data_IF_863844647700
#
_entry.id   IF_863844647700
#
_cell.length_a   1.000
_cell.length_b   1.000
_cell.length_c   1.000
_cell.angle_alpha   90.00
_cell.angle_beta   90.00
_cell.angle_gamma   90.00
#
_symmetry.space_group_name_H-M   'P 1'
#
loop_
_entity.id
_entity.type
_entity.pdbx_description
1 polymer ?
#
# COMPACT_ATOMS: atom_id res chain seq x y z
N UNK A 1 5.48 -16.82 2.82
CA UNK A 1 4.28 -17.12 2.56
C UNK A 1 4.70 -18.43 2.08
N UNK A 2 3.40 -19.87 2.70
CA UNK A 2 3.61 -21.75 2.37
C UNK A 2 2.86 -21.07 1.12
N UNK A 3 2.42 -22.25 0.66
CA UNK A 3 1.50 -22.79 -0.14
C UNK A 3 1.41 -23.95 -0.73
N UNK A 4 0.78 -24.30 -0.51
CA UNK A 4 -0.10 -26.24 -0.95
C UNK A 4 -0.11 -26.18 -2.09
N UNK A 5 0.45 -26.55 -3.07
CA UNK A 5 0.44 -27.10 -4.39
C UNK A 5 0.15 -28.59 -4.13
N UNK A 6 -0.89 -29.34 -5.14
CA UNK A 6 -1.03 -30.93 -4.30
C UNK A 6 0.26 -31.78 -5.56
N UNK A 7 1.38 -31.88 -4.86
CA UNK A 7 2.39 -32.43 -5.26
C UNK A 7 3.51 -32.07 -4.33
N UNK A 8 3.79 -32.61 -3.01
CA UNK A 8 4.89 -32.92 -2.07
C UNK A 8 6.16 -31.62 -2.50
N UNK A 9 6.18 -30.33 -2.82
CA UNK A 9 7.11 -29.83 -2.84
C UNK A 9 6.84 -28.56 -2.14
N UNK A 10 7.31 -27.82 -0.95
CA UNK A 10 7.04 -26.58 -0.23
C UNK A 10 7.81 -25.89 -1.27
N UNK A 11 7.09 -24.80 -1.64
CA UNK A 11 8.28 -23.82 -2.38
C UNK A 11 8.29 -22.67 -1.59
N UNK A 12 9.30 -22.15 -0.92
CA UNK A 12 9.96 -20.61 0.08
C UNK A 12 9.51 -19.73 -1.46
N UNK A 13 8.47 -19.38 -2.08
CA UNK A 13 8.41 -17.99 -2.97
C UNK A 13 9.31 -16.87 -1.97
N UNK A 14 10.53 -16.24 -3.12
CA UNK A 14 10.64 -14.88 -2.25
C UNK A 14 9.99 -13.71 -3.11
N UNK A 15 8.86 -13.04 -2.34
CA UNK A 15 8.07 -11.68 -3.13
C UNK A 15 9.10 -10.96 -3.81
N UNK A 16 10.27 -11.35 -4.14
CA UNK A 16 11.24 -10.04 -4.76
C UNK A 16 11.42 -10.79 -5.80
N UNK A 17 11.50 -12.18 -6.27
CA UNK A 17 11.98 -12.95 -7.00
C UNK A 17 11.11 -12.40 -8.31
N UNK A 18 11.35 -12.06 -9.77
CA UNK A 18 10.00 -12.09 -10.54
C UNK A 18 10.01 -13.21 -10.62
N UNK A 19 10.42 -14.54 -10.76
CA UNK A 19 10.10 -15.87 -11.31
C UNK A 19 9.21 -16.53 -10.18
N UNK A 20 9.67 -16.38 -9.56
CA UNK A 20 8.80 -16.82 -7.83
C UNK A 20 7.05 -16.06 -7.90
N UNK A 21 7.24 -14.67 -8.66
CA UNK A 21 6.12 -13.92 -8.73
C UNK A 21 5.10 -14.21 -10.33
N UNK A 22 6.22 -14.35 -10.88
CA UNK A 22 5.61 -15.01 -12.24
C UNK A 22 4.77 -15.98 -11.87
N UNK A 23 5.61 -17.11 -11.58
CA UNK A 23 5.21 -18.73 -11.05
C UNK A 23 4.10 -18.63 -10.08
N UNK A 24 3.93 -17.45 -9.65
CA UNK A 24 2.55 -17.33 -8.97
C UNK A 24 1.59 -16.98 -9.79
N UNK A 25 1.68 -16.20 -10.71
CA UNK A 25 0.22 -15.63 -11.22
C UNK A 25 -0.14 -16.80 -12.50
N UNK A 26 0.51 -17.65 -12.46
CA UNK A 26 0.85 -18.93 -13.03
C UNK A 26 -0.08 -20.00 -12.62
N UNK A 27 0.04 -20.11 -11.30
CA UNK A 27 -0.49 -21.14 -10.94
C UNK A 27 -2.36 -21.08 -11.03
N UNK A 28 -2.44 -20.23 -11.16
CA UNK A 28 -4.19 -19.64 -11.58
C UNK A 28 -4.66 -20.45 -13.02
N UNK A 29 -3.74 -20.68 -13.23
CA UNK A 29 -3.77 -21.51 -15.09
C UNK A 29 -3.41 -22.11 -15.38
N UNK A 30 -4.20 -23.54 -15.10
CA UNK A 30 -3.61 -24.73 -15.25
C UNK A 30 -2.49 -25.22 -16.48
N UNK A 31 -3.04 -24.47 -17.82
CA UNK A 31 -2.15 -24.39 -18.96
C UNK A 31 -1.31 -24.19 -19.84
N UNK A 32 -0.79 -23.28 -18.77
CA UNK A 32 0.45 -22.24 -18.47
C UNK A 32 1.51 -22.88 -18.36
N UNK A 33 2.96 -22.74 -19.40
CA UNK A 33 4.29 -23.89 -19.44
C UNK A 33 4.88 -22.82 -18.22
N UNK A 34 5.62 -23.46 -17.11
CA UNK A 34 6.22 -22.89 -16.23
C UNK A 34 7.90 -22.84 -16.87
N UNK A 35 8.44 -21.35 -16.94
CA UNK A 35 9.60 -21.80 -17.42
C UNK A 35 10.90 -22.55 -16.51
N UNK A 36 11.90 -22.78 -17.18
CA UNK A 36 12.44 -23.87 -16.42
C UNK A 36 13.71 -22.71 -15.64
N UNK A 37 14.32 -23.43 -13.58
CA UNK A 37 14.68 -22.57 -12.87
C UNK A 37 15.91 -22.95 -13.12
N UNK A 38 16.56 -23.65 -13.78
CA UNK A 38 17.90 -23.28 -14.27
C UNK A 38 18.65 -22.58 -14.72
N UNK A 39 17.75 -21.66 -15.20
CA UNK A 39 18.06 -20.17 -15.89
C UNK A 39 18.36 -19.27 -15.04
N UNK A 40 18.23 -18.78 -13.43
CA UNK A 40 18.20 -17.96 -12.46
C UNK A 40 18.92 -18.32 -11.44
N UNK A 41 19.88 -19.58 -11.00
CA UNK A 41 20.91 -19.72 -10.49
C UNK A 41 22.59 -18.87 -11.09
N UNK A 42 22.60 -17.94 -10.51
CA UNK A 42 23.93 -17.34 -10.52
C UNK A 42 24.36 -16.85 -9.32
N UNK A 43 25.43 -17.36 -8.42
CA UNK A 43 25.93 -17.02 -7.33
C UNK A 43 26.87 -16.16 -7.22
N UNK A 44 27.29 -15.70 -8.40
CA UNK A 44 28.56 -14.52 -8.77
C UNK A 44 27.44 -13.17 -9.57
N UNK A 45 27.75 -12.22 -8.71
CA UNK A 45 27.77 -10.87 -8.81
C UNK A 45 27.71 -10.32 -9.93
N UNK A 46 27.16 -9.15 -9.91
CA UNK A 46 27.12 -8.38 -11.55
C UNK A 46 26.32 -8.71 -12.90
N UNK A 47 25.33 -9.50 -12.78
CA UNK A 47 24.52 -9.81 -14.02
C UNK A 47 22.93 -8.76 -13.76
N UNK A 48 22.39 -8.09 -14.52
CA UNK A 48 20.87 -7.93 -13.84
C UNK A 48 20.06 -9.16 -13.92
N UNK A 49 19.33 -9.16 -13.17
CA UNK A 49 18.55 -10.29 -12.94
C UNK A 49 17.45 -10.34 -14.27
N UNK A 50 17.74 -11.54 -15.19
CA UNK A 50 16.45 -11.31 -16.04
C UNK A 50 14.91 -11.42 -15.51
N UNK A 51 14.07 -10.05 -15.79
CA UNK A 51 13.04 -9.77 -15.52
C UNK A 51 12.06 -10.89 -16.71
N UNK A 52 11.13 -11.30 -15.71
CA UNK A 52 10.08 -12.21 -16.84
C UNK A 52 8.37 -11.35 -16.38
N UNK A 53 7.75 -11.85 -16.82
CA UNK A 53 6.08 -11.80 -17.09
C UNK A 53 5.64 -10.36 -18.02
N UNK A 54 4.62 -9.78 -18.20
CA UNK A 54 4.32 -9.06 -18.97
C UNK A 54 4.73 -7.46 -18.65
N UNK A 55 5.55 -7.30 -17.22
CA UNK A 55 6.13 -6.44 -17.12
C UNK A 55 7.74 -6.39 -17.68
N UNK A 56 8.45 -7.31 -17.96
CA UNK A 56 9.54 -7.51 -18.56
C UNK A 56 10.33 -6.44 -18.95
N UNK A 57 9.80 -5.97 -19.96
CA UNK A 57 9.59 -4.94 -20.94
C UNK A 57 9.70 -3.81 -20.83
N UNK A 58 9.10 -3.07 -19.51
CA UNK A 58 8.31 -2.24 -19.42
C UNK A 58 9.45 -1.26 -18.52
N UNK A 59 9.64 -0.21 -19.16
CA UNK A 59 10.42 0.81 -18.39
C UNK A 59 10.44 2.35 -17.88
N UNK A 60 9.50 2.61 -18.77
CA UNK A 60 8.83 4.01 -18.72
C UNK A 60 6.97 3.76 -19.28
N UNK A 61 6.47 4.63 -19.36
CA UNK A 61 5.21 5.18 -20.10
C UNK A 61 4.54 4.70 -20.91
N UNK A 62 5.61 5.01 -21.99
CA UNK A 62 5.42 4.60 -23.35
C UNK A 62 5.32 2.95 -23.47
N UNK A 63 6.44 2.18 -22.94
CA UNK A 63 6.73 1.02 -22.88
C UNK A 63 5.38 0.70 -22.60
N UNK A 64 5.13 0.92 -21.11
CA UNK A 64 4.11 0.30 -20.32
C UNK A 64 2.57 0.72 -21.27
N UNK A 65 2.22 1.83 -21.69
CA UNK A 65 1.24 2.16 -23.23
C UNK A 65 1.21 0.96 -24.06
N UNK A 66 1.90 0.51 -24.62
CA UNK A 66 2.32 -0.44 -25.42
C UNK A 66 1.80 -1.73 -25.55
N UNK A 67 2.90 -1.75 -24.27
CA UNK A 67 2.48 -3.37 -23.93
C UNK A 67 0.83 -3.51 -22.96
N UNK A 68 0.40 -2.48 -22.41
CA UNK A 68 -1.62 -2.38 -22.05
C UNK A 68 -2.26 -2.83 -23.39
N UNK A 69 -1.75 -2.30 -24.00
CA UNK A 69 -2.81 -2.40 -25.60
C UNK A 69 -2.83 -3.92 -26.07
N UNK A 70 -1.58 -4.18 -26.27
CA UNK A 70 -1.52 -5.55 -26.66
C UNK A 70 -2.06 -7.15 -25.49
N UNK A 71 -1.66 -6.60 -24.07
CA UNK A 71 -1.82 -7.77 -23.12
C UNK A 71 -2.84 -6.68 -22.14
N UNK A 72 -3.73 -6.06 -22.29
CA UNK A 72 -4.58 -5.50 -20.81
C UNK A 72 -4.00 -5.87 -19.56
N UNK A 73 -4.07 -5.34 -18.29
CA UNK A 73 -4.17 -5.79 -16.94
C UNK A 73 -5.16 -6.63 -16.60
N UNK A 74 -4.87 -7.95 -16.21
CA UNK A 74 -5.77 -8.79 -15.55
C UNK A 74 -6.44 -7.79 -14.46
N UNK A 75 -7.80 -8.27 -14.10
CA UNK A 75 -8.46 -7.52 -12.86
C UNK A 75 -8.40 -8.41 -11.99
N UNK A 76 -7.95 -8.87 -10.87
CA UNK A 76 -8.00 -9.36 -9.68
C UNK A 76 -9.18 -9.68 -8.86
N UNK A 77 -10.32 -10.53 -8.52
CA UNK A 77 -11.57 -10.66 -7.96
C UNK A 77 -11.59 -9.06 -6.86
N UNK A 78 -10.32 -8.64 -6.78
CA UNK A 78 -10.44 -7.48 -5.55
C UNK A 78 -10.76 -6.03 -5.59
N UNK A 79 -10.20 -6.11 -7.42
CA UNK A 79 -10.23 -4.95 -8.26
C UNK A 79 -11.66 -4.68 -9.04
N UNK A 80 -12.22 -5.97 -9.29
CA UNK A 80 -13.67 -6.60 -9.33
C UNK A 80 -14.53 -5.96 -8.45
N UNK A 81 -14.37 -6.30 -7.42
CA UNK A 81 -15.66 -6.08 -6.32
C UNK A 81 -14.91 -4.53 -5.67
N UNK A 82 -13.83 -3.97 -5.99
CA UNK A 82 -13.75 -2.61 -5.60
C UNK A 82 -14.06 -1.42 -7.06
N UNK A 83 -13.79 -1.94 -8.30
CA UNK A 83 -15.12 -1.32 -9.17
C UNK A 83 -16.62 -1.48 -9.13
N UNK A 84 -17.16 -2.31 -8.76
CA UNK A 84 -18.35 -2.50 -8.51
C UNK A 84 -19.22 -1.79 -7.27
N UNK A 85 -18.66 -1.44 -6.34
CA UNK A 85 -18.88 -0.47 -5.14
C UNK A 85 -18.42 0.67 -5.93
N UNK A 86 -17.04 1.15 -6.47
CA UNK A 86 -16.93 2.49 -6.71
C UNK A 86 -18.37 2.96 -7.75
N UNK A 87 -18.98 2.03 -7.89
CA UNK A 87 -20.30 2.48 -9.03
C UNK A 87 -21.37 2.50 -8.33
N UNK A 88 -21.85 2.07 -7.15
CA UNK A 88 -22.73 1.43 -6.64
C UNK A 88 -23.13 1.95 -5.32
N UNK A 89 -21.98 1.96 -4.52
CA UNK A 89 -21.21 2.67 -2.97
C UNK A 89 -20.58 3.03 -2.72
N UNK A 90 -19.77 3.74 -2.87
CA UNK A 90 -18.76 4.17 -3.23
C UNK A 90 -18.20 4.67 -2.20
N UNK A 91 -19.27 5.33 -1.07
CA UNK A 91 -18.69 5.75 0.34
C UNK A 91 -18.39 4.65 1.26
N UNK A 92 -18.48 3.47 0.52
CA UNK A 92 -18.13 2.33 1.58
C UNK A 92 -16.63 1.64 1.34
N UNK A 93 -15.93 2.46 0.46
CA UNK A 93 -14.37 2.26 0.51
C UNK A 93 -13.60 3.37 0.92
N UNK A 94 -12.78 2.96 1.77
CA UNK A 94 -12.02 3.67 2.29
C UNK A 94 -10.14 3.35 2.33
N UNK A 95 -9.38 3.81 0.79
CA UNK A 95 -8.27 4.38 0.55
C UNK A 95 -7.52 4.88 1.65
N UNK A 96 -6.58 4.46 2.31
CA UNK A 96 -5.65 4.77 3.78
C UNK A 96 -4.31 4.64 3.44
N UNK A 97 -3.73 5.59 3.87
CA UNK A 97 -2.41 5.27 4.15
C UNK A 97 -1.78 6.01 5.45
N UNK A 98 -0.89 5.52 6.06
CA UNK A 98 0.12 6.04 7.14
C UNK A 98 1.28 6.22 7.27
N UNK A 99 1.93 7.60 7.62
CA UNK A 99 3.10 8.20 7.95
C UNK A 99 3.68 7.38 9.16
N UNK A 100 4.76 7.16 9.57
CA UNK A 100 5.11 6.42 10.57
C UNK A 100 6.77 6.78 10.70
N UNK A 101 7.19 7.10 12.40
CA UNK A 101 8.53 7.17 12.19
C UNK A 101 9.55 5.85 12.17
N UNK A 102 10.10 5.69 10.85
CA UNK A 102 11.41 4.78 10.69
C UNK A 102 11.86 3.90 11.57
N UNK A 103 11.44 3.15 11.75
CA UNK A 103 12.38 1.63 12.71
C UNK A 103 13.56 1.38 12.28
N UNK A 104 14.85 1.38 12.66
CA UNK A 104 15.86 1.20 12.30
C UNK A 104 15.83 -0.45 12.87
N UNK A 105 15.27 -1.12 13.43
CA UNK A 105 15.48 -2.22 14.39
C UNK A 105 14.11 -2.34 14.28
N UNK A 106 13.76 -4.14 14.58
CA UNK A 106 12.24 -4.24 14.59
C UNK A 106 11.46 -4.07 16.27
N UNK A 107 12.73 -4.24 17.37
CA UNK A 107 12.18 -3.76 18.71
C UNK A 107 11.91 -2.30 19.25
N UNK A 108 11.94 -1.78 18.68
CA UNK A 108 11.42 -0.17 18.48
C UNK A 108 9.80 -0.14 18.52
N UNK A 109 9.33 0.61 19.69
CA UNK A 109 7.58 0.96 19.28
C UNK A 109 6.99 1.56 18.05
N UNK A 110 6.39 1.23 17.77
CA UNK A 110 5.68 2.21 16.06
C UNK A 110 5.21 3.15 16.89
N UNK A 111 5.52 4.51 16.16
CA UNK A 111 4.56 5.95 16.18
C UNK A 111 4.68 5.94 15.12
N UNK A 112 2.88 6.58 14.85
CA UNK A 112 2.38 7.33 14.01
C UNK A 112 2.60 8.35 14.09
N UNK A 113 2.62 9.19 12.92
CA UNK A 113 2.75 10.90 12.44
C UNK A 113 1.81 11.12 11.54
N UNK A 114 1.16 10.75 10.49
CA UNK A 114 0.31 11.22 9.31
C UNK A 114 -1.17 10.08 9.14
N UNK A 115 -2.01 10.36 8.91
CA UNK A 115 -3.65 9.35 8.16
C UNK A 115 -3.79 10.47 7.42
N UNK A 116 -4.11 9.33 6.67
CA UNK A 116 -5.13 10.08 5.56
C UNK A 116 -5.74 8.93 5.39
N UNK A 117 -7.55 9.29 4.73
CA UNK A 117 -8.59 8.41 4.53
C UNK A 117 -9.29 9.08 3.56
N UNK A 118 -9.54 8.38 2.41
CA UNK A 118 -10.23 9.06 1.15
C UNK A 118 -11.62 8.18 1.15
N UNK A 119 -12.81 8.40 0.65
CA UNK A 119 -13.46 8.21 0.15
C UNK A 119 -13.42 7.14 -1.36
N UNK A 120 -13.96 6.41 -1.61
CA UNK A 120 -13.85 5.84 -3.06
C UNK A 120 -13.96 7.03 -4.02
N UNK A 121 -15.01 7.45 -4.16
CA UNK A 121 -14.76 9.40 -4.80
C UNK A 121 -13.48 10.01 -4.69
N UNK A 122 -12.67 9.61 -3.78
CA UNK A 122 -11.25 10.35 -3.95
C UNK A 122 -11.74 11.77 -3.01
N UNK A 123 -12.82 11.94 -2.21
CA UNK A 123 -13.40 12.76 -0.85
C UNK A 123 -11.86 12.19 0.21
N UNK A 124 -11.57 13.63 0.73
CA UNK A 124 -10.73 13.07 2.30
C UNK A 124 -11.63 13.33 2.94
N UNK A 125 -11.65 12.27 3.91
CA UNK A 125 -12.57 11.76 5.03
C UNK A 125 -11.88 12.59 6.36
N UNK A 126 -10.61 12.38 6.28
CA UNK A 126 -9.74 12.83 7.37
C UNK A 126 -8.28 12.56 6.89
N UNK A 127 -7.70 13.73 6.87
CA UNK A 127 -6.03 14.15 6.56
C UNK A 127 -5.55 14.54 7.95
N UNK A 128 -4.97 14.21 8.92
CA UNK A 128 -4.21 15.11 9.81
C UNK A 128 -3.32 14.64 10.13
N UNK A 129 -2.30 15.21 11.30
CA UNK A 129 -1.28 14.81 12.02
C UNK A 129 -1.78 13.88 13.42
N UNK A 130 -1.08 13.09 13.65
CA UNK A 130 -1.90 11.87 14.74
C UNK A 130 -0.73 12.57 16.23
N UNK A 131 -1.79 12.90 17.43
CA UNK A 131 -1.31 13.53 17.94
C UNK A 131 -2.15 13.33 19.27
N UNK A 132 -1.64 12.93 20.63
CA UNK A 132 -1.93 12.86 22.04
C UNK A 132 -2.42 14.55 22.50
N UNK A 133 -3.30 14.40 22.77
CA UNK A 133 -4.19 15.90 23.08
C UNK A 133 -2.79 16.41 24.19
N UNK A 134 -2.82 18.19 23.59
CA UNK A 134 -1.80 18.66 24.71
C UNK A 134 -0.14 18.30 24.59
N UNK A 135 0.30 17.34 23.20
CA UNK A 135 1.99 16.60 22.97
C UNK A 135 2.18 17.84 22.02
N UNK A 136 3.25 18.39 22.01
CA UNK A 136 4.17 19.62 21.75
C UNK A 136 5.29 18.74 20.75
N UNK A 137 5.84 19.16 19.30
CA UNK A 137 6.77 18.93 19.34
C UNK A 137 8.20 18.03 19.60
N UNK A 138 8.27 19.42 21.01
CA UNK A 138 9.39 18.75 21.90
C UNK A 138 9.28 17.64 22.56
N UNK A 139 7.68 17.79 23.07
CA UNK A 139 7.46 16.48 24.32
C UNK A 139 7.42 15.67 23.40
N UNK A 140 6.66 15.21 22.08
CA UNK A 140 7.16 14.74 21.03
C UNK A 140 8.41 13.70 20.50
N UNK A 141 9.66 15.09 20.60
CA UNK A 141 10.93 14.30 20.45
C UNK A 141 11.44 13.89 21.50
N UNK A 142 10.91 14.00 22.35
CA UNK A 142 12.15 13.84 24.04
C UNK A 142 10.78 12.10 24.40
N UNK A 143 9.62 11.96 23.93
CA UNK A 143 9.19 10.49 23.60
C UNK A 143 9.99 9.65 23.32
N UNK A 144 10.24 9.96 22.08
CA UNK A 144 11.00 9.22 20.96
C UNK A 144 12.09 8.68 21.69
N UNK A 145 13.13 9.50 21.82
CA UNK A 145 14.70 9.47 22.56
C UNK A 145 14.27 8.79 23.76
N UNK A 146 13.18 8.85 24.60
CA UNK A 146 13.11 7.75 25.83
C UNK A 146 12.47 6.09 25.21
N UNK A 147 12.21 6.20 24.28
CA UNK A 147 11.68 4.67 23.37
C UNK A 147 13.34 4.10 22.59
N UNK A 148 14.54 5.08 22.72
CA UNK A 148 15.41 4.21 22.19
C UNK A 148 15.67 4.97 20.54
N UNK A 149 14.84 6.02 19.86
CA UNK A 149 14.96 6.43 18.90
C UNK A 149 16.75 7.58 18.72
N UNK A 150 17.55 7.60 17.86
CA UNK A 150 19.31 7.57 18.52
C UNK A 150 18.74 9.67 17.57
N UNK A 151 18.25 9.13 16.48
CA UNK A 151 17.82 10.91 15.54
C UNK A 151 16.87 10.54 15.05
N UNK A 152 15.69 11.07 16.20
CA UNK A 152 14.41 11.29 15.31
C UNK A 152 14.24 12.57 14.34
N UNK A 153 14.74 13.57 13.95
CA UNK A 153 14.58 14.10 13.86
C UNK A 153 15.22 14.23 11.79
N UNK A 154 16.29 12.93 11.84
CA UNK A 154 16.61 12.47 10.58
C UNK A 154 15.56 11.73 10.01
N UNK A 155 14.70 11.41 10.34
CA UNK A 155 13.80 9.87 10.08
C UNK A 155 12.61 10.20 9.39
N UNK A 156 12.77 11.62 8.82
CA UNK A 156 11.13 12.06 8.69
C UNK A 156 10.38 13.03 9.63
N UNK A 157 10.02 12.52 10.65
CA UNK A 157 9.74 13.60 11.95
C UNK A 157 9.27 15.20 11.58
N UNK A 158 10.24 15.81 11.16
CA UNK A 158 10.15 17.12 10.81
C UNK A 158 9.40 17.80 9.78
N UNK A 159 9.36 16.28 8.55
CA UNK A 159 8.70 16.75 7.42
C UNK A 159 7.23 16.87 7.94
N UNK A 160 6.76 16.05 8.50
CA UNK A 160 5.52 15.56 9.20
C UNK A 160 4.84 16.89 10.11
N UNK A 161 5.62 16.82 11.27
CA UNK A 161 5.39 17.40 12.28
C UNK A 161 5.32 19.09 12.85
N UNK A 162 6.56 19.28 11.64
CA UNK A 162 7.27 20.08 11.74
C UNK A 162 8.89 20.71 12.63
N UNK A 163 9.36 21.69 13.25
CA UNK A 163 10.63 21.59 13.42
C UNK A 163 10.08 21.51 15.17
N UNK A 164 10.90 21.42 16.00
CA UNK A 164 11.28 20.92 17.82
C UNK A 164 10.94 22.37 18.52
N UNK A 165 9.93 22.77 17.97
CA UNK A 165 9.33 23.57 19.19
C UNK A 165 8.08 23.13 20.21
N UNK A 166 7.90 24.37 21.23
CA UNK A 166 6.77 24.17 22.18
C UNK A 166 5.80 24.84 21.46
N UNK A 167 5.12 23.76 20.08
CA UNK A 167 4.18 24.62 19.42
C UNK A 167 3.28 23.31 19.09
N UNK A 168 2.09 23.07 19.27
CA UNK A 168 1.30 22.29 18.81
C UNK A 168 1.43 22.05 17.48
N UNK A 169 1.38 20.73 16.74
CA UNK A 169 1.44 20.09 15.33
C UNK A 169 0.16 20.85 14.62
N UNK A 170 0.38 21.65 13.80
CA UNK A 170 -0.92 22.00 12.66
C UNK A 170 -1.82 20.87 12.33
N UNK A 171 -3.18 21.32 12.24
CA UNK A 171 -4.28 20.00 12.23
C UNK A 171 -3.82 18.80 12.62
N UNK A 172 -3.44 18.81 14.11
CA UNK A 172 -3.47 17.90 14.81
C UNK A 172 -4.79 17.16 15.21
N UNK A 173 -4.92 15.73 15.44
CA UNK A 173 -5.95 15.20 15.81
C UNK A 173 -5.48 14.04 17.28
N UNK A 174 -6.19 13.81 17.86
CA UNK A 174 -6.37 12.92 18.21
C UNK A 174 -6.53 11.36 17.82
N UNK A 175 -6.14 9.88 18.89
CA UNK A 175 -6.47 9.20 18.12
C UNK A 175 -8.07 8.80 18.33
N UNK A 176 -8.60 9.45 18.89
CA UNK A 176 -10.17 9.24 19.57
C UNK A 176 -11.02 9.99 18.12
N UNK A 177 -10.89 11.29 18.46
CA UNK A 177 -11.20 12.10 16.95
C UNK A 177 -10.71 11.90 15.64
N UNK A 178 -9.99 11.30 15.15
CA UNK A 178 -9.53 10.29 14.12
C UNK A 178 -10.60 8.82 13.94
N UNK A 179 -10.70 8.19 14.95
CA UNK A 179 -11.36 7.28 14.82
C UNK A 179 -12.95 7.75 14.60
N UNK A 180 -13.43 8.53 15.62
CA UNK A 180 -14.70 9.13 15.47
C UNK A 180 -15.20 9.54 13.97
N UNK A 181 -14.27 10.22 13.00
CA UNK A 181 -14.56 10.59 12.19
C UNK A 181 -14.70 10.12 11.28
N UNK A 182 -13.59 8.63 11.16
CA UNK A 182 -13.53 7.42 10.71
C UNK A 182 -15.10 6.55 10.30
N UNK A 183 -16.08 6.40 11.59
CA UNK A 183 -17.09 5.83 12.35
C UNK A 183 -18.48 6.37 11.78
N UNK A 184 -18.09 7.82 11.73
CA UNK A 184 -19.38 8.70 11.27
C UNK A 184 -19.34 9.18 9.75
N UNK A 185 -18.41 8.68 9.50
CA UNK A 185 -18.05 8.24 7.52
C UNK A 185 -18.34 7.28 7.18
N UNK A 186 -18.78 6.20 8.00
CA UNK A 186 -19.38 5.02 7.97
C UNK A 186 -18.04 3.77 7.65
N UNK A 187 -17.50 3.68 8.59
CA UNK A 187 -16.28 2.78 8.74
C UNK A 187 -16.80 2.09 9.81
N UNK A 188 -17.05 0.60 8.86
CA UNK A 188 -17.17 -0.98 9.59
C UNK A 188 -16.78 -1.91 9.48
N UNK A 189 -16.77 -2.61 10.04
CA UNK A 189 -16.11 -4.04 9.66
C UNK A 189 -16.62 -4.90 8.16
N UNK A 190 -17.72 -4.18 7.65
CA UNK A 190 -18.66 -4.24 5.79
C UNK A 190 -17.65 -3.79 5.27
N UNK A 191 -17.33 -2.44 5.17
CA UNK A 191 -16.50 -1.42 4.36
C UNK A 191 -14.77 -2.14 3.72
N UNK A 192 -15.06 -1.33 2.65
CA UNK A 192 -13.97 -2.35 1.72
C UNK A 192 -12.90 -1.50 2.15
N UNK A 193 -11.21 -1.88 2.85
CA UNK A 193 -10.12 -1.31 3.06
C UNK A 193 -9.14 -1.56 1.98
N UNK A 194 -8.48 -0.20 1.68
CA UNK A 194 -7.61 -0.41 0.32
C UNK A 194 -6.05 0.24 0.94
N UNK A 195 -5.45 -0.31 0.72
CA UNK A 195 -3.79 0.11 1.05
C UNK A 195 -2.75 -0.33 0.40
N UNK A 196 -1.92 0.40 -0.27
CA UNK A 196 -0.38 0.11 -1.25
C UNK A 196 0.43 -0.32 0.23
N UNK A 197 0.75 -1.78 1.03
CA UNK A 197 1.72 -2.00 1.62
C UNK A 197 2.38 -3.26 1.94
N UNK A 198 3.23 -3.92 2.07
CA UNK A 198 3.23 -5.36 2.20
C UNK A 198 2.94 -5.85 3.63
N UNK A 199 1.60 -6.53 3.82
CA UNK A 199 1.73 -7.08 5.24
C UNK A 199 0.44 -6.75 5.75
N UNK A 200 0.00 -5.94 5.39
CA UNK A 200 -1.28 -5.33 5.87
C UNK A 200 -0.90 -4.10 6.57
N UNK A 201 0.56 -3.28 6.53
CA UNK A 201 0.88 -1.98 7.59
C UNK A 201 -0.03 -1.68 7.88
N UNK A 202 -0.71 -0.62 6.99
CA UNK A 202 -1.43 0.54 7.28
C UNK A 202 -2.68 0.05 8.09
N UNK A 203 -3.36 -0.91 7.75
CA UNK A 203 -4.42 -1.62 9.13
C UNK A 203 -3.85 -2.00 9.80
N UNK A 204 -2.16 -2.40 10.30
CA UNK A 204 -1.77 -2.46 11.69
C UNK A 204 -1.80 -1.21 12.06
N UNK A 205 -1.27 -0.04 11.69
CA UNK A 205 -1.11 1.21 11.94
C UNK A 205 -2.67 1.97 12.60
N UNK A 206 -3.96 1.32 11.57
CA UNK A 206 -5.11 1.86 12.18
C UNK A 206 -5.23 1.10 13.17
N UNK A 207 -4.74 -0.35 13.35
CA UNK A 207 -4.88 -0.91 15.07
C UNK A 207 -4.54 -0.18 16.06
N UNK A 208 -3.28 0.12 16.13
CA UNK A 208 -2.73 0.76 17.08
C UNK A 208 -3.75 2.21 17.11
N UNK A 209 -3.82 2.87 16.31
CA UNK A 209 -4.61 4.16 16.68
C UNK A 209 -5.97 3.93 17.38
N UNK A 210 -6.77 2.52 17.00
CA UNK A 210 -7.81 2.26 17.42
C UNK A 210 -7.63 2.29 18.85
N UNK A 211 -6.59 1.23 18.93
CA UNK A 211 -6.30 0.68 20.68
C UNK A 211 -5.97 2.01 21.54
N UNK A 212 -5.33 3.10 20.75
CA UNK A 212 -4.80 4.62 21.61
C UNK A 212 -6.18 5.41 21.77
N UNK A 213 -7.51 5.11 21.01
CA UNK A 213 -8.53 5.48 21.35
C UNK A 213 -9.34 4.63 22.25
N UNK A 214 -8.91 4.11 23.03
CA UNK A 214 -9.44 3.01 24.06
C UNK A 214 -10.73 2.39 23.47
N UNK A 215 -10.25 2.04 21.85
CA UNK A 215 -11.59 1.51 21.42
C UNK A 215 -11.01 -0.23 20.93
N UNK A 216 -12.08 -1.21 20.69
CA UNK A 216 -12.03 -2.27 20.35
C UNK A 216 -11.58 -1.83 18.57
N UNK A 217 -10.23 -2.84 17.94
CA UNK A 217 -10.49 -2.71 16.61
C UNK A 217 -11.30 -3.48 15.71
N UNK A 218 -11.24 -4.82 16.51
CA UNK A 218 -12.74 -5.66 15.86
C UNK A 218 -13.96 -5.53 15.53
N UNK A 219 -14.18 -4.55 16.26
CA UNK A 219 -15.72 -3.56 15.93
C UNK A 219 -16.17 -2.59 14.84
N UNK A 220 -15.07 -2.40 14.55
CA UNK A 220 -14.47 -0.67 13.61
C UNK A 220 -14.00 -1.25 12.02
N UNK A 221 -13.10 -2.53 12.33
CA UNK A 221 -12.16 -2.18 11.21
C UNK A 221 -12.55 -3.49 10.73
N UNK A 222 -12.42 -3.26 8.88
CA UNK A 222 -12.26 -4.80 8.14
C UNK A 222 -12.07 -6.02 8.65
N UNK A 223 -12.31 -7.22 8.52
CA UNK A 223 -11.82 -8.17 8.37
C UNK A 223 -10.48 -8.60 7.12
N UNK A 224 -9.35 -9.29 7.85
CA UNK A 224 -8.30 -9.12 6.70
C UNK A 224 -8.90 -9.74 5.43
N UNK A 225 -9.82 -10.26 5.39
CA UNK A 225 -10.88 -10.93 3.46
C UNK A 225 -11.42 -9.85 3.07
N UNK A 226 -11.35 -8.37 3.55
CA UNK A 226 -12.26 -7.28 3.37
C UNK A 226 -10.85 -6.23 2.91
N UNK A 227 -9.52 -6.62 3.33
CA UNK A 227 -8.86 -5.88 3.22
C UNK A 227 -7.86 -5.97 1.47
N UNK A 228 -7.37 -4.94 1.06
CA UNK A 228 -7.24 -5.24 -0.27
C UNK A 228 -5.62 -4.74 -0.04
N UNK A 229 -4.58 -5.49 -0.35
CA UNK A 229 -3.14 -4.96 -0.25
C UNK A 229 -2.68 -4.99 -1.87
N UNK A 230 -3.22 -3.85 -2.05
CA UNK A 230 -2.69 -3.28 -4.08
C UNK A 230 -1.59 -4.18 -4.66
N UNK A 231 -0.52 -3.52 -4.00
CA UNK A 231 0.72 -3.82 -4.33
C UNK A 231 0.58 -5.43 -4.59
N UNK A 232 0.38 -6.30 -3.59
CA UNK A 232 0.19 -7.71 -3.94
C UNK A 232 -0.29 -8.47 -4.81
N UNK A 233 -1.69 -7.53 -5.62
CA UNK A 233 -2.17 -8.21 -6.39
C UNK A 233 -1.20 -7.35 -7.88
N UNK A 234 -0.97 -6.47 -7.56
CA UNK A 234 -0.47 -5.86 -8.75
C UNK A 234 0.59 -6.78 -9.28
N UNK A 235 1.48 -7.01 -8.43
CA UNK A 235 2.49 -7.79 -8.32
C UNK A 235 2.27 -9.28 -9.34
N UNK A 236 1.26 -10.10 -8.98
CA UNK A 236 1.12 -10.58 -9.40
C UNK A 236 0.17 -10.61 -11.07
N UNK A 237 -0.47 -9.53 -11.25
CA UNK A 237 -0.70 -9.16 -12.24
C UNK A 237 -0.17 -8.84 -13.48
N UNK A 238 1.11 -7.77 -12.76
CA UNK A 238 2.02 -7.73 -14.13
C UNK A 238 3.33 -7.56 -13.44
N UNK A 239 3.92 -8.83 -13.37
CA UNK A 239 5.00 -9.35 -12.94
C UNK A 239 5.93 -9.01 -14.04
N UNK A 240 7.60 -8.99 -13.16
CA UNK A 240 8.76 -8.74 -14.06
C UNK A 240 9.06 -7.25 -14.28
N UNK A 241 8.37 -6.26 -13.44
CA UNK A 241 8.80 -4.65 -13.27
C UNK A 241 10.22 -4.54 -12.59
N UNK A 242 10.43 -3.35 -13.31
CA UNK A 242 11.58 -3.19 -12.32
C UNK A 242 11.51 -2.58 -11.09
N UNK A 243 10.51 -1.93 -10.10
CA UNK A 243 9.84 -1.53 -9.43
C UNK A 243 9.07 -1.50 -9.19
N UNK A 244 8.15 -1.97 -7.79
CA UNK A 244 7.23 -1.93 -7.53
C UNK A 244 6.51 -1.25 -6.48
N UNK A 245 7.29 0.10 -6.39
CA UNK A 245 6.74 0.52 -5.27
C UNK A 245 5.66 1.95 -6.02
N UNK A 246 5.01 2.45 -5.08
CA UNK A 246 3.76 3.41 -5.69
C UNK A 246 4.08 3.96 -6.54
N UNK A 247 4.99 5.24 -6.07
CA UNK A 247 5.53 6.33 -7.46
C UNK A 247 6.06 5.71 -8.51
N UNK A 248 6.72 4.23 -8.60
CA UNK A 248 7.45 3.91 -9.87
C UNK A 248 6.02 3.61 -10.58
N UNK A 249 5.04 2.15 -9.97
CA UNK A 249 3.99 2.40 -11.02
C UNK A 249 3.24 3.43 -11.41
N UNK A 250 3.28 4.41 -10.47
CA UNK A 250 1.77 5.55 -11.08
C UNK A 250 2.55 6.30 -11.66
N UNK A 251 4.36 6.24 -11.94
CA UNK A 251 4.58 7.00 -13.27
C UNK A 251 4.51 6.09 -14.82
N UNK A 252 4.24 4.82 -14.52
CA UNK A 252 3.80 4.66 -15.58
C UNK A 252 2.79 4.42 -16.06
N UNK A 253 1.50 4.51 -15.55
CA UNK A 253 0.31 4.52 -16.07
C UNK A 253 0.11 6.01 -15.76
N UNK A 254 0.50 7.00 -15.15
CA UNK A 254 0.08 8.46 -14.83
C UNK A 254 1.08 9.70 -15.16
N UNK A 255 2.09 9.43 -15.48
CA UNK A 255 3.59 10.54 -15.46
C UNK A 255 3.20 11.52 -15.00
N UNK A 256 2.34 12.75 -15.33
CA UNK A 256 1.98 13.80 -14.97
C UNK A 256 1.26 13.75 -13.93
N UNK A 257 1.24 13.37 -13.23
CA UNK A 257 -0.15 13.15 -11.90
C UNK A 257 1.11 14.20 -10.71
N UNK A 258 0.02 15.17 -10.55
CA UNK A 258 1.07 16.55 -9.53
C UNK A 258 1.44 15.74 -7.90
N UNK A 259 0.30 14.86 -7.61
CA UNK A 259 1.02 14.20 -6.40
C UNK A 259 2.16 13.78 -6.19
N UNK A 260 2.63 12.90 -7.50
CA UNK A 260 3.93 12.29 -7.50
C UNK A 260 5.09 12.89 -7.07
N UNK A 261 5.43 14.49 -6.99
CA UNK A 261 6.23 15.13 -5.93
C UNK A 261 5.90 15.27 -4.52
N UNK A 262 5.08 14.76 -4.00
CA UNK A 262 5.08 14.62 -2.48
C UNK A 262 4.56 13.17 -1.88
N UNK A 263 5.15 12.40 -2.45
CA UNK A 263 5.52 11.05 -2.27
C UNK A 263 5.65 10.81 -0.83
N UNK A 264 5.47 9.92 0.03
CA UNK A 264 5.53 10.21 1.45
C UNK A 264 4.87 11.25 2.20
N UNK A 265 3.81 11.74 1.77
CA UNK A 265 2.77 12.23 2.43
C UNK A 265 1.17 11.56 2.22
N UNK A 266 0.80 11.12 3.39
CA UNK A 266 -0.09 10.42 3.16
C UNK A 266 -1.49 10.64 2.69
N UNK A 267 -1.48 12.12 2.23
CA UNK A 267 -2.76 12.72 0.92
C UNK A 267 -2.08 12.54 0.21
N UNK A 268 -0.82 12.75 -0.46
CA UNK A 268 -0.31 12.27 -1.93
C UNK A 268 -0.36 10.65 -2.19
N UNK A 269 0.06 9.75 -1.33
CA UNK A 269 -0.11 8.42 -1.54
C UNK A 269 -1.32 8.12 -1.44
N UNK A 270 -1.86 8.32 -0.83
CA UNK A 270 -3.87 7.65 -1.07
C UNK A 270 -4.26 7.96 -2.55
N UNK A 271 -4.22 9.64 -2.61
CA UNK A 271 -4.39 10.07 -4.11
C UNK A 271 -3.81 9.15 -5.10
N UNK A 272 -2.75 9.38 -5.27
CA UNK A 272 -1.86 8.82 -6.12
C UNK A 272 -2.05 6.87 -6.39
N UNK A 273 -2.41 6.65 -4.91
CA UNK A 273 -2.87 5.12 -4.82
C UNK A 273 -4.48 4.89 -5.90
N UNK A 274 -5.68 5.72 -5.29
CA UNK A 274 -6.96 5.83 -6.49
C UNK A 274 -6.59 5.51 -7.43
N UNK A 275 -5.96 6.82 -7.92
CA UNK A 275 -5.41 7.33 -8.95
C UNK A 275 -5.27 5.93 -10.20
N UNK A 276 -4.50 5.50 -9.84
CA UNK A 276 -3.70 4.10 -9.95
C UNK A 276 -4.68 2.78 -10.04
N UNK A 277 -5.80 2.95 -9.18
CA UNK A 277 -6.72 2.33 -8.80
C UNK A 277 -7.96 2.31 -10.24
N UNK A 278 -8.08 3.64 -10.47
CA UNK A 278 -8.68 3.90 -11.36
C UNK A 278 -8.70 3.66 -12.47
N UNK A 279 -7.34 4.23 -12.49
CA UNK A 279 -6.79 3.73 -14.19
C UNK A 279 -6.06 2.06 -14.18
N UNK A 280 -5.88 1.18 -13.89
CA UNK A 280 -5.84 0.27 -13.66
C UNK A 280 -7.31 -0.74 -14.01
N UNK A 281 -8.74 -0.55 -13.28
CA UNK A 281 -9.61 -0.62 -13.18
C UNK A 281 -10.54 -0.67 -14.47
N UNK A 282 -10.78 0.60 -14.61
CA UNK A 282 -11.11 1.66 -16.07
C UNK A 282 -10.67 1.25 -17.18
N UNK A 283 -9.35 1.23 -17.42
CA UNK A 283 -8.22 2.16 -18.56
C UNK A 283 -8.03 0.98 -18.77
N UNK A 284 -6.90 0.02 -17.90
CA UNK A 284 -6.04 -0.51 -18.88
C UNK A 284 -6.42 -2.33 -18.32
N UNK A 285 -7.29 -2.19 -17.65
CA UNK A 285 -7.94 -3.33 -17.06
C UNK A 285 -8.87 -4.26 -17.91
N UNK A 286 -8.86 -5.47 -18.06
CA UNK A 286 -9.54 -6.88 -18.90
C UNK A 286 -10.10 -7.43 -18.08
N UNK A 287 -11.42 -7.93 -17.51
CA UNK A 287 -11.94 -9.08 -17.22
C UNK A 287 -11.97 -10.23 -17.90
N UNK A 288 -11.41 -11.06 -16.94
CA UNK A 288 -11.57 -12.51 -17.87
C UNK A 288 -12.38 -12.76 -18.32
N UNK A 289 -13.02 -12.88 -19.81
CA UNK A 289 -14.73 -13.31 -20.23
C UNK A 289 -14.49 -14.77 -19.92
N UNK A 290 -15.30 -15.41 -18.98
CA UNK A 290 -15.50 -16.91 -19.06
C UNK A 290 -15.37 -17.68 -20.46
#
# INVERSE_FOLDING_TARGET
MAIFVPGLRRYTVAPTCDFCIYVMSLISRPLASLPLPFSFRDRHGLVPKKRVGIGKSIDNHVSFHMVMQREPLRIPPRAEYFQSLKLTSPLRIFVIDFETVYRPTPNLPQYLLEVTARDGNGKIIVSCIINKTGVTNTMFADELRRAGYTNPDELGVRRHRGPTENKLPHNAKTPKEIVDILIAAGLDPSALWIEYSRGYFDRQCMTLLIKNAGMSPESILPPRHKCWTVLQDFMLCLPGLASYKLGRIAKLMHPENPDLQRLHYSDADTAVLLDVLNLWVFKYGRLETP
#
